data_IF_168905855883
#
_entry.id   IF_168905855883
#
_cell.length_a   1.000
_cell.length_b   1.000
_cell.length_c   1.000
_cell.angle_alpha   90.00
_cell.angle_beta   90.00
_cell.angle_gamma   90.00
#
_symmetry.space_group_name_H-M   'P 1'
#
loop_
_entity.id
_entity.type
_entity.pdbx_description
1 polymer ?
#
# COMPACT_ATOMS: atom_id res chain seq x y z
N UNK A 1 6.52 -15.22 17.50
CA UNK A 1 6.01 -15.87 16.27
C UNK A 1 6.61 -15.06 15.04
N UNK A 2 6.19 -14.04 14.60
CA UNK A 2 6.33 -13.25 13.84
C UNK A 2 8.02 -12.83 13.86
N UNK A 3 8.94 -12.88 15.13
CA UNK A 3 9.95 -12.33 14.62
C UNK A 3 10.56 -13.90 14.42
N UNK A 4 10.49 -14.88 14.68
CA UNK A 4 10.88 -16.17 14.13
C UNK A 4 11.09 -16.64 12.75
N UNK A 5 10.40 -15.49 11.68
CA UNK A 5 10.71 -15.71 9.96
C UNK A 5 11.39 -14.86 9.96
N UNK A 6 11.72 -13.82 10.49
CA UNK A 6 12.76 -12.60 9.82
C UNK A 6 14.40 -13.03 9.36
N UNK A 7 14.16 -13.93 10.17
CA UNK A 7 15.74 -15.17 10.08
C UNK A 7 15.94 -16.05 9.07
N UNK A 8 14.84 -15.97 8.25
CA UNK A 8 14.53 -17.50 7.28
C UNK A 8 14.87 -16.80 6.01
N UNK A 9 14.66 -17.29 5.24
CA UNK A 9 14.14 -17.37 3.84
C UNK A 9 13.04 -17.39 3.30
N UNK A 10 12.18 -17.23 4.26
CA UNK A 10 10.53 -17.43 3.59
C UNK A 10 10.00 -16.33 3.99
N UNK A 11 10.68 -15.13 4.25
CA UNK A 11 9.76 -13.77 3.91
C UNK A 11 9.81 -13.61 2.54
N UNK A 12 10.91 -13.41 1.88
CA UNK A 12 11.20 -12.97 0.38
C UNK A 12 10.41 -14.46 -0.50
N UNK A 13 10.46 -15.36 -0.12
CA UNK A 13 9.65 -16.74 -0.69
C UNK A 13 7.93 -16.74 -0.90
N UNK A 14 7.85 -16.01 0.23
CA UNK A 14 6.11 -15.75 0.48
C UNK A 14 5.94 -14.67 -0.58
N UNK A 15 6.19 -13.53 -0.67
CA UNK A 15 6.15 -12.56 -1.39
C UNK A 15 6.62 -12.71 -2.52
N UNK A 16 7.31 -13.45 -3.30
CA UNK A 16 7.58 -13.77 -4.26
C UNK A 16 6.22 -15.03 -4.79
N UNK A 17 6.16 -15.71 -4.30
CA UNK A 17 4.90 -16.79 -4.67
C UNK A 17 3.42 -15.85 -5.05
N UNK A 18 3.64 -14.81 -4.32
CA UNK A 18 2.53 -13.62 -4.79
C UNK A 18 2.16 -13.25 -5.50
N UNK A 19 4.05 -12.63 -6.30
CA UNK A 19 4.37 -12.40 -8.15
C UNK A 19 4.02 -13.03 -8.65
N UNK A 20 4.70 -14.31 -9.04
CA UNK A 20 4.14 -15.04 -9.57
C UNK A 20 3.01 -15.52 -10.09
N UNK A 21 2.35 -15.44 -9.37
CA UNK A 21 0.79 -15.90 -9.10
C UNK A 21 0.07 -14.97 -10.38
N UNK A 22 -0.11 -15.35 -11.76
CA UNK A 22 -0.43 -14.27 -12.72
C UNK A 22 -2.08 -13.78 -12.60
N UNK A 23 -2.88 -14.49 -12.09
CA UNK A 23 -4.23 -14.18 -12.24
C UNK A 23 -4.69 -13.70 -10.62
N UNK A 24 -4.67 -14.11 -10.00
CA UNK A 24 -5.03 -13.92 -8.34
C UNK A 24 -4.29 -14.93 -7.20
N UNK A 25 -3.27 -14.79 -6.96
CA UNK A 25 -2.63 -15.16 -5.83
C UNK A 25 -3.70 -15.51 -4.28
N UNK A 26 -3.56 -17.19 -4.03
CA UNK A 26 -4.28 -17.49 -3.07
C UNK A 26 -4.65 -16.28 -2.10
N UNK A 27 -5.83 -16.28 -1.45
CA UNK A 27 -6.32 -14.87 -0.80
C UNK A 27 -5.45 -16.01 0.99
N UNK A 28 -5.36 -17.21 1.47
CA UNK A 28 -4.38 -17.34 2.57
C UNK A 28 -3.11 -16.80 2.63
N UNK A 29 -2.40 -16.76 1.33
CA UNK A 29 -0.82 -16.46 1.61
C UNK A 29 -1.20 -15.05 1.10
N UNK A 30 -2.04 -14.26 0.88
CA UNK A 30 -2.09 -12.84 0.95
C UNK A 30 -2.42 -11.93 2.70
N UNK A 31 -3.46 -13.46 2.93
CA UNK A 31 -3.10 -12.73 4.50
C UNK A 31 -2.42 -13.24 5.47
N UNK A 32 -1.91 -14.26 5.38
CA UNK A 32 -0.58 -14.58 6.17
C UNK A 32 0.49 -13.33 6.06
N UNK A 33 0.49 -13.03 4.59
CA UNK A 33 1.80 -11.67 3.89
C UNK A 33 1.31 -10.35 4.71
N UNK A 34 0.22 -9.98 5.06
CA UNK A 34 -0.69 -8.78 5.46
C UNK A 34 -0.18 -8.69 6.98
N UNK A 35 -0.02 -10.29 7.55
CA UNK A 35 0.24 -10.19 8.92
C UNK A 35 1.70 -10.28 9.46
N UNK A 36 2.50 -10.55 7.69
CA UNK A 36 3.79 -10.65 8.94
C UNK A 36 4.05 -9.46 8.39
N UNK A 37 3.74 -8.74 7.06
CA UNK A 37 4.09 -7.10 7.00
C UNK A 37 3.50 -6.17 8.14
N UNK A 38 3.45 -6.50 9.36
CA UNK A 38 3.30 -5.74 10.25
C UNK A 38 4.89 -5.75 11.05
N UNK A 39 5.35 -6.36 10.95
CA UNK A 39 7.34 -6.30 11.58
C UNK A 39 7.80 -6.21 10.54
N UNK A 40 8.56 -5.07 11.62
CA UNK A 40 9.55 -3.92 10.41
C UNK A 40 11.07 -5.09 9.58
N UNK A 41 11.15 -5.81 10.42
CA UNK A 41 12.41 -6.49 9.88
C UNK A 41 11.25 -7.39 8.45
N UNK A 42 10.01 -7.61 8.44
CA UNK A 42 9.69 -8.40 7.47
C UNK A 42 9.60 -7.76 6.73
N UNK A 43 8.75 -6.23 7.02
CA UNK A 43 8.71 -5.45 5.82
C UNK A 43 9.77 -5.02 4.84
N UNK A 44 10.67 -4.58 5.85
CA UNK A 44 12.19 -4.51 5.04
C UNK A 44 12.26 -5.64 3.70
N UNK A 45 12.21 -6.89 4.49
CA UNK A 45 12.65 -7.96 3.51
C UNK A 45 11.14 -8.09 2.73
N UNK A 46 10.47 -7.60 2.44
CA UNK A 46 9.13 -7.50 1.53
C UNK A 46 9.55 -6.12 0.33
N UNK A 47 10.41 -5.45 0.52
CA UNK A 47 10.65 -4.18 -0.54
C UNK A 47 11.91 -4.07 -1.36
N UNK A 48 13.20 -4.96 -0.79
CA UNK A 48 14.38 -5.28 -1.48
C UNK A 48 13.83 -6.31 -2.90
N UNK A 49 14.83 -6.23 -3.71
CA UNK A 49 15.09 -6.83 -5.27
C UNK A 49 13.66 -6.75 -5.73
N UNK A 50 13.03 -5.34 -6.06
CA UNK A 50 12.19 -4.79 -6.88
C UNK A 50 10.52 -5.57 -6.38
N UNK A 51 10.76 -6.23 -5.20
CA UNK A 51 9.37 -7.11 -4.57
C UNK A 51 8.63 -5.88 -4.57
N UNK A 52 8.81 -4.34 -3.90
CA UNK A 52 7.54 -3.61 -3.68
C UNK A 52 6.92 -3.32 -5.11
N UNK A 53 7.78 -3.28 -6.19
CA UNK A 53 7.49 -2.55 -7.31
C UNK A 53 6.45 -3.32 -7.98
N UNK A 54 7.30 -5.02 -7.82
CA UNK A 54 6.18 -5.98 -8.79
C UNK A 54 4.54 -6.13 -7.73
N UNK A 55 4.45 -6.02 -5.94
CA UNK A 55 3.53 -5.73 -5.33
C UNK A 55 2.67 -5.30 -5.88
N UNK A 56 3.26 -3.37 -6.34
CA UNK A 56 2.32 -2.30 -6.31
C UNK A 56 1.99 -2.55 -7.58
N UNK A 57 2.65 -2.95 -8.68
CA UNK A 57 1.99 -3.44 -10.21
C UNK A 57 1.26 -4.30 -9.98
N UNK A 58 0.97 -5.47 -9.29
CA UNK A 58 -0.21 -6.42 -9.44
C UNK A 58 -1.74 -5.71 -8.41
N UNK A 59 -1.01 -5.15 -7.04
CA UNK A 59 -2.08 -4.48 -6.56
C UNK A 59 -3.06 -3.34 -7.74
N UNK A 60 -2.05 -2.70 -8.16
CA UNK A 60 -3.47 -1.83 -9.19
C UNK A 60 -3.57 -1.94 -10.34
N UNK A 61 -3.14 -3.56 -11.32
CA UNK A 61 -3.53 -4.52 -12.05
C UNK A 61 -4.72 -4.65 -11.69
N UNK A 62 -5.24 -5.62 -10.69
CA UNK A 62 -6.02 -5.98 -10.44
C UNK A 62 -7.13 -5.68 -8.98
N UNK A 63 -7.01 -4.25 -8.74
CA UNK A 63 -7.45 -3.92 -8.24
C UNK A 63 -7.50 -4.02 -6.50
N UNK A 64 -6.97 -5.14 -6.18
CA UNK A 64 -6.78 -6.10 -5.11
C UNK A 64 -6.59 -5.30 -3.80
N UNK A 65 -7.67 -4.93 -2.86
CA UNK A 65 -7.86 -4.19 -1.92
C UNK A 65 -6.63 -5.21 -0.80
N UNK A 66 -6.82 -6.88 -0.86
CA UNK A 66 -5.78 -7.09 0.08
C UNK A 66 -4.26 -7.32 -0.36
N UNK A 67 -3.72 -6.98 -1.01
CA UNK A 67 -2.94 -6.95 -1.65
C UNK A 67 -2.36 -5.74 -1.45
N UNK A 68 -3.31 -4.41 -1.46
CA UNK A 68 -2.84 -3.15 -0.91
C UNK A 68 -2.89 -2.82 0.37
N UNK A 69 -3.78 -3.37 0.90
CA UNK A 69 -3.61 -3.78 2.47
C UNK A 69 -2.38 -4.51 2.91
N UNK A 70 -1.46 -5.27 2.17
CA UNK A 70 -0.48 -5.73 2.86
C UNK A 70 0.87 -4.59 2.55
N UNK A 71 -0.01 -3.88 1.52
CA UNK A 71 1.45 -2.92 1.03
C UNK A 71 0.96 -1.56 1.90
N UNK A 72 0.48 -1.39 2.20
CA UNK A 72 -0.13 -0.60 3.89
C UNK A 72 0.38 -1.00 5.06
N UNK A 73 0.30 -2.15 4.91
CA UNK A 73 1.61 -2.46 6.36
C UNK A 73 2.90 -2.44 6.32
N UNK A 74 3.22 -2.39 5.05
CA UNK A 74 4.84 -2.06 4.85
C UNK A 74 5.14 -0.59 4.75
N UNK A 75 4.20 -0.41 4.30
CA UNK A 75 4.55 1.44 4.37
C UNK A 75 4.69 2.29 5.58
N UNK A 76 4.15 1.58 6.88
CA UNK A 76 4.16 2.03 8.09
C UNK A 76 5.61 1.95 8.63
N UNK A 77 6.49 1.36 8.21
CA UNK A 77 7.40 1.05 9.13
C UNK A 77 8.76 2.32 8.43
N UNK A 78 9.01 2.96 9.22
CA UNK A 78 10.34 4.15 8.72
C UNK A 78 11.48 3.55 7.89
N UNK A 79 12.03 2.50 8.09
CA UNK A 79 12.81 2.25 7.08
C UNK A 79 12.12 1.67 5.57
N UNK A 80 11.07 1.75 5.35
CA UNK A 80 10.48 1.83 4.23
C UNK A 80 9.82 2.69 3.26
N UNK A 81 9.62 3.90 3.78
CA UNK A 81 8.63 4.46 3.60
C UNK A 81 9.79 5.23 2.30
N UNK A 82 10.92 5.54 2.58
CA UNK A 82 11.68 5.86 1.08
C UNK A 82 11.63 5.32 0.13
N UNK A 83 11.33 3.55 0.04
CA UNK A 83 10.97 2.62 -0.99
C UNK A 83 9.94 3.26 -1.68
N UNK A 84 9.34 3.97 -1.31
CA UNK A 84 7.85 4.52 -2.00
C UNK A 84 7.53 5.87 -2.72
N UNK A 85 8.68 6.27 -2.10
CA UNK A 85 8.70 8.17 -3.38
C UNK A 85 8.37 8.22 -4.82
N UNK A 86 9.00 6.97 -5.53
CA UNK A 86 8.72 6.86 -6.66
C UNK A 86 7.20 6.80 -6.79
N UNK A 87 6.26 6.01 -6.46
CA UNK A 87 4.81 5.68 -6.33
C UNK A 87 3.89 6.68 -5.95
N UNK A 88 4.28 7.63 -5.21
CA UNK A 88 3.55 8.81 -4.89
C UNK A 88 2.49 9.31 -5.73
N UNK A 89 3.05 9.61 -6.70
CA UNK A 89 2.28 10.04 -7.82
C UNK A 89 0.77 9.17 -8.04
N UNK A 90 1.37 7.93 -8.54
CA UNK A 90 0.72 6.52 -9.22
C UNK A 90 -0.62 6.24 -7.52
N UNK A 91 -0.22 6.69 -6.45
CA UNK A 91 -1.73 6.41 -5.34
C UNK A 91 -2.26 7.43 -5.63
N UNK A 92 -1.65 8.81 -5.27
CA UNK A 92 -2.76 10.07 -5.56
C UNK A 92 -3.40 10.07 -6.72
N UNK A 93 -2.91 9.89 -8.02
CA UNK A 93 -3.88 9.34 -9.01
C UNK A 93 -4.66 8.45 -9.16
N UNK A 94 -4.88 7.42 -8.59
CA UNK A 94 -5.81 6.10 -8.07
C UNK A 94 -6.82 6.45 -7.12
N UNK A 95 -6.61 7.22 -6.21
CA UNK A 95 -7.77 8.05 -5.28
C UNK A 95 -8.89 8.53 -6.13
N UNK A 96 -8.60 8.98 -7.42
CA UNK A 96 -9.87 9.28 -8.61
C UNK A 96 -10.19 8.77 -9.47
N UNK A 97 -9.61 7.81 -9.86
CA UNK A 97 -9.28 6.64 -10.94
C UNK A 97 -9.97 5.56 -10.50
N UNK A 98 -10.20 4.97 -9.42
CA UNK A 98 -10.45 3.39 -8.70
C UNK A 98 -12.09 4.05 -8.62
N UNK A 99 -13.07 2.96 -8.86
CA UNK A 99 -14.33 1.95 -8.61
C UNK A 99 -14.19 1.56 -7.24
N UNK A 100 -13.07 0.79 -6.75
CA UNK A 100 -12.98 0.55 -5.74
C UNK A 100 -12.50 0.92 -4.35
N UNK A 101 -13.59 1.05 -3.99
CA UNK A 101 -13.54 1.87 -2.13
C UNK A 101 -12.83 1.69 -1.36
N UNK A 102 -12.66 0.32 -1.35
CA UNK A 102 -11.19 -1.22 -0.56
C UNK A 102 -10.10 -0.58 -0.87
N UNK A 103 -9.70 -0.26 -2.22
CA UNK A 103 -8.62 -0.22 -2.53
C UNK A 103 -8.42 0.71 -2.23
N UNK A 104 -9.20 2.24 -2.34
CA UNK A 104 -9.01 3.19 -2.31
C UNK A 104 -8.51 3.66 -0.92
N UNK A 105 -9.54 3.14 0.25
CA UNK A 105 -9.07 3.34 1.28
C UNK A 105 -7.32 2.39 1.95
N UNK A 106 -7.20 1.92 1.13
CA UNK A 106 -5.61 1.15 2.08
C UNK A 106 -4.70 2.02 1.18
N UNK A 107 -5.18 2.75 0.03
CA UNK A 107 -4.12 3.73 -0.48
C UNK A 107 -4.49 4.96 0.39
N UNK A 108 -5.33 5.34 1.05
CA UNK A 108 -5.34 6.89 1.59
C UNK A 108 -4.13 6.36 2.55
N UNK A 109 -4.49 5.45 3.33
CA UNK A 109 -3.89 4.74 4.60
C UNK A 109 -2.35 4.65 3.86
N UNK A 110 -1.91 3.86 2.71
CA UNK A 110 -0.83 4.42 2.39
C UNK A 110 -0.28 5.71 2.28
N UNK A 111 -0.52 6.35 2.28
CA UNK A 111 -0.66 8.05 2.11
C UNK A 111 -0.04 8.60 3.43
N UNK A 112 -1.36 8.50 4.25
CA UNK A 112 -1.16 8.73 5.68
C UNK A 112 0.08 7.91 6.44
N UNK A 113 0.76 7.17 5.81
CA UNK A 113 1.53 6.46 6.74
C UNK A 113 2.53 7.54 6.07
N UNK A 114 3.15 8.08 4.93
CA UNK A 114 4.12 8.20 4.42
C UNK A 114 4.35 9.84 4.59
N UNK A 115 5.19 9.79 5.67
CA UNK A 115 5.70 11.47 6.11
C UNK A 115 6.92 11.09 5.50
N UNK A 116 7.16 11.65 4.19
CA UNK A 116 8.60 12.20 3.06
C UNK A 116 8.87 13.49 3.41
N UNK A 117 9.46 14.25 4.08
CA UNK A 117 9.86 15.57 4.46
C UNK A 117 10.39 16.21 2.83
N UNK A 118 10.98 15.18 2.11
CA UNK A 118 11.86 16.04 0.80
C UNK A 118 10.55 16.14 -0.46
N UNK A 119 9.27 15.67 -0.25
CA UNK A 119 8.52 15.25 -0.95
C UNK A 119 6.94 16.64 -1.62
N UNK A 120 7.24 17.06 -2.47
CA UNK A 120 6.59 18.30 -2.87
C UNK A 120 4.93 17.82 -2.71
N UNK A 121 4.26 17.95 -1.64
CA UNK A 121 2.79 17.27 -1.52
C UNK A 121 2.13 18.61 -2.07
N UNK A 122 2.34 19.86 -2.23
CA UNK A 122 1.70 20.60 -3.36
C UNK A 122 1.77 20.41 -4.69
N UNK A 123 2.70 20.11 -5.73
CA UNK A 123 2.47 19.58 -6.17
C UNK A 123 1.68 18.24 -6.76
N UNK A 124 1.94 17.56 -5.59
CA UNK A 124 1.19 16.13 -5.88
C UNK A 124 -0.20 16.74 -5.84
N UNK A 125 -0.58 17.64 -4.91
CA UNK A 125 -2.19 17.68 -5.02
C UNK A 125 -3.07 18.70 -5.93
N UNK A 126 -2.27 19.29 -6.83
CA UNK A 126 -2.81 19.95 -7.64
C UNK A 126 -2.80 19.02 -9.08
N UNK A 127 -1.62 18.10 -9.23
CA UNK A 127 -1.40 18.00 -10.62
C UNK A 127 -2.43 16.25 -10.76
N UNK A 128 -2.70 15.98 -9.22
CA UNK A 128 -3.88 14.53 -9.11
C UNK A 128 -5.37 15.04 -8.80
N UNK A 129 -5.20 16.47 -8.41
CA UNK A 129 -6.88 17.00 -8.25
C UNK A 129 -7.35 16.47 -6.80
N UNK A 130 -6.20 16.10 -6.04
CA UNK A 130 -6.69 16.05 -5.24
C UNK A 130 -7.37 16.85 -3.92
N UNK A 131 -7.38 17.99 -4.38
CA UNK A 131 -8.31 19.22 -3.13
C UNK A 131 -9.41 18.96 -3.60
N UNK A 132 -9.83 18.92 -5.01
CA UNK A 132 -11.87 18.57 -4.84
C UNK A 132 -12.00 17.28 -4.24
N UNK A 133 -11.17 16.39 -4.55
CA UNK A 133 -11.28 14.76 -4.20
C UNK A 133 -11.71 14.86 -2.68
N UNK A 134 -10.27 15.37 -1.96
CA UNK A 134 -10.62 15.72 -0.23
C UNK A 134 -11.95 16.46 -0.16
N UNK A 135 -12.38 17.74 -0.49
CA UNK A 135 -13.48 18.72 0.25
C UNK A 135 -14.95 17.52 -0.57
N UNK A 136 -14.84 16.90 -1.28
CA UNK A 136 -15.78 16.06 -1.82
C UNK A 136 -16.01 14.71 -0.70
N UNK A 137 -14.91 14.11 -0.14
CA UNK A 137 -14.80 13.09 0.99
C UNK A 137 -15.11 13.37 2.39
N UNK A 138 -15.12 14.47 2.49
CA UNK A 138 -14.78 15.34 3.69
C UNK A 138 -16.40 16.17 4.02
N UNK A 139 -17.14 15.18 3.58
CA UNK A 139 -19.00 15.73 3.47
C UNK A 139 -19.79 14.90 4.82
N UNK A 140 -19.99 15.51 6.10
CA UNK A 140 -20.68 13.88 6.65
C UNK A 140 -22.19 13.42 6.27
N UNK A 141 -21.94 12.33 6.35
CA UNK A 141 -22.51 11.41 6.15
C UNK A 141 -22.27 10.59 4.47
N UNK A 142 -21.42 11.55 3.95
CA UNK A 142 -21.15 11.20 2.51
C UNK A 142 -20.15 9.89 2.27
N UNK A 143 -19.35 9.43 3.10
CA UNK A 143 -18.58 8.36 3.14
C UNK A 143 -18.00 7.90 4.43
N UNK A 144 -17.63 6.42 4.53
CA UNK A 144 -17.66 6.04 5.93
C UNK A 144 -16.74 6.03 6.54
N UNK A 145 -16.69 6.45 7.57
CA UNK A 145 -16.26 7.17 8.92
C UNK A 145 -14.38 6.78 8.70
N UNK A 146 -14.20 5.47 8.28
CA UNK A 146 -13.20 4.50 7.96
C UNK A 146 -11.93 5.39 7.27
N UNK A 147 -13.18 5.66 5.96
CA UNK A 147 -12.44 6.55 5.01
C UNK A 147 -11.85 7.94 5.25
N UNK A 148 -12.72 8.79 6.92
CA UNK A 148 -12.54 9.88 6.85
C UNK A 148 -11.03 10.06 8.21
N UNK A 149 -11.44 8.80 8.70
CA UNK A 149 -10.17 8.64 9.48
C UNK A 149 -9.04 8.31 9.82
N UNK A 150 -8.75 7.86 8.22
CA UNK A 150 -7.11 7.77 7.54
C UNK A 150 -6.26 9.41 7.37
#
# INVERSE_FOLDING_TARGET
VKSMFGNTDCIPMVADMILEDEERPKRELIALCINLACNNRNAQLMVENNRLQGLIKKAFKTQDALVMKMIRNISQHENTKENFVEFVGDFAMALTQSDSQDFVLEIVGVLGNLVLPDLDYAQILQRCNLIPWIRNNLVPGKVPDDLVLE
#
